data_IF_344696453440
#
_entry.id   IF_344696453440
#
_cell.length_a   1.000
_cell.length_b   1.000
_cell.length_c   1.000
_cell.angle_alpha   90.00
_cell.angle_beta   90.00
_cell.angle_gamma   90.00
#
_symmetry.space_group_name_H-M   'P 1'
#
loop_
_entity.id
_entity.type
_entity.pdbx_description
1 polymer ?
#
# COMPACT_ATOMS: atom_id res chain seq x y z
N UNK A 1 -56.98 35.43 16.34
CA UNK A 1 -57.80 35.34 17.81
C UNK A 1 -57.57 33.81 18.32
N UNK A 2 -57.08 33.53 19.61
CA UNK A 2 -56.80 32.67 19.91
C UNK A 2 -58.21 32.06 20.83
N UNK A 3 -58.67 30.91 19.74
CA UNK A 3 -59.86 30.20 19.98
C UNK A 3 -60.11 29.66 21.53
N UNK A 4 -58.79 30.05 22.34
CA UNK A 4 -58.84 29.89 23.97
C UNK A 4 -59.34 30.63 24.79
N UNK A 5 -59.10 32.01 24.30
CA UNK A 5 -59.33 33.49 25.33
C UNK A 5 -60.90 33.48 24.82
N UNK A 6 -61.35 33.84 23.65
CA UNK A 6 -62.85 34.09 23.53
C UNK A 6 -63.74 32.72 24.18
N UNK A 7 -63.63 31.51 24.31
CA UNK A 7 -64.10 30.24 24.83
C UNK A 7 -63.87 30.84 26.83
N UNK A 8 -63.12 31.38 27.15
CA UNK A 8 -62.95 31.77 28.80
C UNK A 8 -63.77 33.21 28.65
N UNK A 9 -63.76 33.84 27.83
CA UNK A 9 -64.58 34.91 28.03
C UNK A 9 -66.41 34.52 28.14
N UNK A 10 -66.36 34.26 26.75
CA UNK A 10 -67.61 33.36 26.73
C UNK A 10 -68.12 32.74 28.14
N UNK A 11 -67.25 31.67 28.33
CA UNK A 11 -67.50 30.65 29.64
C UNK A 11 -67.79 31.97 31.06
N UNK A 12 -67.05 33.39 30.72
CA UNK A 12 -67.32 34.27 32.30
C UNK A 12 -68.64 34.57 32.25
N UNK A 13 -69.25 35.12 30.97
CA UNK A 13 -70.35 35.88 30.86
C UNK A 13 -71.64 34.82 30.95
N UNK A 14 -70.90 33.79 30.38
CA UNK A 14 -72.74 32.32 31.30
C UNK A 14 -72.57 32.20 32.67
N UNK A 15 -71.06 32.35 33.60
CA UNK A 15 -71.61 32.65 34.84
C UNK A 15 -72.01 34.10 35.53
N UNK A 16 -72.18 34.85 34.61
CA UNK A 16 -72.85 36.12 35.41
C UNK A 16 -74.36 36.88 34.53
N UNK A 17 -75.04 36.38 34.55
CA UNK A 17 -76.58 36.66 33.45
C UNK A 17 -76.72 38.33 33.48
N UNK A 18 -76.18 38.91 34.70
CA UNK A 18 -75.78 40.18 34.07
C UNK A 18 -74.85 41.20 33.62
N UNK A 19 -73.87 40.81 33.23
CA UNK A 19 -72.61 40.67 31.86
C UNK A 19 -73.00 40.75 30.20
N UNK A 20 -73.10 41.85 29.77
CA UNK A 20 -73.10 41.45 27.86
C UNK A 20 -71.75 41.65 27.47
N UNK A 21 -71.18 41.28 26.52
CA UNK A 21 -69.92 41.13 25.66
C UNK A 21 -69.47 42.69 25.51
N UNK A 22 -70.12 43.62 25.20
CA UNK A 22 -70.39 45.15 24.85
C UNK A 22 -69.83 45.70 26.69
N UNK A 23 -69.84 45.60 27.46
CA UNK A 23 -69.39 46.09 28.69
C UNK A 23 -68.23 45.58 29.09
N UNK A 24 -67.70 44.11 28.37
CA UNK A 24 -66.69 43.63 28.60
C UNK A 24 -65.36 44.35 27.80
N UNK A 25 -66.06 44.78 26.22
CA UNK A 25 -65.14 45.54 25.48
C UNK A 25 -65.16 47.22 25.28
N UNK A 26 -65.66 47.46 26.73
CA UNK A 26 -65.42 48.82 26.99
C UNK A 26 -64.29 49.01 27.95
N UNK A 27 -63.84 47.96 28.85
CA UNK A 27 -62.84 48.02 30.00
C UNK A 27 -61.40 48.21 29.33
N UNK A 28 -60.75 49.16 29.88
CA UNK A 28 -59.43 49.45 29.43
C UNK A 28 -58.60 48.47 29.09
N UNK A 29 -58.27 47.22 30.11
CA UNK A 29 -57.81 46.52 30.12
C UNK A 29 -58.09 45.53 28.66
N UNK A 30 -59.22 45.40 28.32
CA UNK A 30 -59.45 44.68 27.38
C UNK A 30 -58.38 45.32 26.03
N UNK A 31 -58.70 46.62 25.41
CA UNK A 31 -58.27 46.97 24.82
C UNK A 31 -56.74 47.31 24.66
N UNK A 32 -56.28 46.92 25.93
CA UNK A 32 -54.86 47.24 25.73
C UNK A 32 -54.29 45.60 25.35
N UNK A 33 -55.15 44.84 25.62
CA UNK A 33 -54.86 43.59 25.45
C UNK A 33 -54.72 43.11 23.79
N UNK A 34 -55.68 44.00 23.18
CA UNK A 34 -56.09 43.50 21.36
C UNK A 34 -54.15 44.11 21.20
N UNK A 35 -53.67 45.27 21.87
CA UNK A 35 -52.89 46.04 21.14
C UNK A 35 -51.74 44.63 21.38
N UNK A 36 -51.64 44.63 22.52
CA UNK A 36 -50.62 43.42 22.49
C UNK A 36 -50.49 42.59 21.68
N UNK A 37 -51.77 41.83 21.34
CA UNK A 37 -52.22 40.64 20.47
C UNK A 37 -51.16 41.17 19.36
N UNK A 38 -51.65 42.73 18.59
CA UNK A 38 -51.62 43.01 17.00
C UNK A 38 -50.10 43.06 16.98
N UNK A 39 -49.32 43.42 18.09
CA UNK A 39 -47.82 43.59 17.95
C UNK A 39 -46.80 42.48 17.96
N UNK A 40 -47.58 41.37 18.60
CA UNK A 40 -47.24 39.72 18.45
C UNK A 40 -47.31 39.25 17.46
N UNK A 41 -48.23 39.55 16.37
CA UNK A 41 -48.41 38.86 15.42
C UNK A 41 -47.56 39.40 14.28
N UNK A 42 -46.86 40.73 14.46
CA UNK A 42 -46.16 41.42 13.42
C UNK A 42 -44.56 40.73 14.05
N UNK A 43 -44.29 40.90 14.78
CA UNK A 43 -42.98 40.44 15.24
C UNK A 43 -42.74 39.04 15.05
N UNK A 44 -43.25 38.52 14.45
CA UNK A 44 -43.26 36.85 14.06
C UNK A 44 -43.08 37.14 12.76
N UNK A 45 -43.83 37.90 11.88
CA UNK A 45 -43.52 37.58 10.40
C UNK A 45 -41.62 38.25 10.23
N UNK A 46 -41.56 39.36 10.80
CA UNK A 46 -40.11 39.77 10.69
C UNK A 46 -39.34 38.50 10.95
N UNK A 47 -39.29 38.47 12.10
CA UNK A 47 -37.92 37.01 12.19
C UNK A 47 -38.26 35.84 11.39
N UNK A 48 -39.17 35.59 11.14
CA UNK A 48 -39.25 34.24 9.53
C UNK A 48 -38.82 35.07 8.53
N UNK A 49 -38.73 36.23 8.10
CA UNK A 49 -38.30 36.88 7.06
C UNK A 49 -36.72 37.06 7.45
N UNK A 50 -35.95 37.09 8.18
CA UNK A 50 -34.72 37.27 8.97
C UNK A 50 -34.18 36.48 8.87
N UNK A 51 -34.37 35.12 9.09
CA UNK A 51 -34.25 33.78 9.44
C UNK A 51 -34.03 33.10 7.85
N UNK A 52 -35.45 33.67 6.94
CA UNK A 52 -35.29 32.75 5.49
C UNK A 52 -34.14 33.70 4.67
N UNK A 53 -33.17 34.80 4.87
CA UNK A 53 -32.24 35.50 4.29
C UNK A 53 -31.18 35.25 4.71
N UNK A 54 -31.25 34.75 6.47
CA UNK A 54 -29.84 34.73 7.13
C UNK A 54 -29.49 32.72 6.22
N UNK A 55 -30.68 32.22 5.81
CA UNK A 55 -30.47 30.60 5.85
C UNK A 55 -30.51 30.48 3.48
N UNK A 56 -30.83 31.84 3.34
CA UNK A 56 -30.85 32.02 1.38
C UNK A 56 -28.98 32.10 1.72
N UNK A 57 -28.50 33.21 2.07
CA UNK A 57 -27.18 33.46 2.88
C UNK A 57 -26.34 32.02 3.35
N UNK A 58 -26.24 31.67 4.00
CA UNK A 58 -25.83 30.48 4.32
C UNK A 58 -25.54 29.24 3.16
N UNK A 59 -26.89 29.75 2.64
CA UNK A 59 -26.80 28.15 1.40
C UNK A 59 -25.82 28.80 0.04
N UNK A 60 -26.20 29.69 0.13
CA UNK A 60 -24.82 30.66 -1.14
C UNK A 60 -23.27 31.02 -0.66
N UNK A 61 -23.06 30.72 0.74
CA UNK A 61 -21.96 30.49 1.29
C UNK A 61 -21.31 28.96 0.78
N UNK A 62 -22.30 28.37 1.47
CA UNK A 62 -21.74 26.62 1.11
C UNK A 62 -21.96 26.34 -0.01
N UNK A 63 -22.63 26.48 -0.82
CA UNK A 63 -22.58 26.56 -2.42
C UNK A 63 -21.46 26.54 -3.12
N UNK A 64 -21.12 27.96 -2.61
CA UNK A 64 -19.61 28.92 -3.25
C UNK A 64 -18.47 28.13 -2.40
N UNK A 65 -18.56 27.55 -1.61
CA UNK A 65 -17.63 27.08 -0.88
C UNK A 65 -17.28 25.31 -1.27
N UNK A 66 -18.36 24.51 -1.73
CA UNK A 66 -18.27 23.38 -2.32
C UNK A 66 -17.98 23.42 -3.97
N UNK A 67 -17.75 24.83 -4.19
CA UNK A 67 -16.96 24.77 -5.84
C UNK A 67 -15.89 25.05 -5.67
N UNK A 68 -14.96 25.81 -4.90
CA UNK A 68 -13.42 26.21 -4.48
C UNK A 68 -13.21 25.42 -3.48
N UNK A 69 -12.53 23.77 -3.59
CA UNK A 69 -11.55 23.55 -2.65
C UNK A 69 -11.40 23.04 -1.32
N UNK A 70 -12.55 23.18 -0.30
CA UNK A 70 -11.97 22.98 0.66
C UNK A 70 -11.60 21.55 0.78
N UNK A 71 -12.14 20.47 0.15
CA UNK A 71 -11.03 19.30 0.18
C UNK A 71 -9.79 19.70 -0.06
N UNK A 72 -9.55 19.37 -0.63
CA UNK A 72 -7.89 20.48 -1.21
C UNK A 72 -7.13 21.14 -0.18
N UNK A 73 -7.86 22.21 0.63
CA UNK A 73 -7.67 23.34 1.63
C UNK A 73 -7.36 22.36 2.87
N UNK A 74 -8.43 21.42 3.28
CA UNK A 74 -8.31 20.86 4.53
C UNK A 74 -7.34 20.05 4.47
N UNK A 75 -7.44 19.03 3.35
CA UNK A 75 -5.89 17.99 3.05
C UNK A 75 -5.07 18.76 3.64
N UNK A 76 -4.58 19.96 2.65
CA UNK A 76 -3.38 20.66 2.45
C UNK A 76 -2.68 21.12 4.02
N UNK A 77 -4.10 21.71 4.62
CA UNK A 77 -3.90 22.14 6.09
C UNK A 77 -3.95 21.26 6.94
N UNK A 78 -4.81 19.94 7.05
CA UNK A 78 -4.35 18.69 7.61
C UNK A 78 -2.37 18.18 7.64
N UNK A 79 -1.93 18.03 6.38
CA UNK A 79 -1.17 17.67 6.25
C UNK A 79 -0.21 18.45 6.59
N UNK A 80 -0.37 19.78 6.71
CA UNK A 80 1.04 21.01 7.19
C UNK A 80 0.69 21.02 8.75
N UNK A 81 -0.51 20.61 9.61
CA UNK A 81 -1.19 21.51 10.53
C UNK A 81 -0.65 19.98 11.71
N UNK A 82 -0.81 18.49 11.46
CA UNK A 82 -0.59 17.99 12.00
C UNK A 82 1.09 16.90 11.13
N UNK A 83 1.65 17.73 10.58
CA UNK A 83 2.90 16.56 9.94
C UNK A 83 2.55 15.12 10.31
N UNK A 84 1.84 14.73 9.73
CA UNK A 84 1.50 13.26 9.64
C UNK A 84 1.82 12.86 7.87
N UNK A 85 2.85 12.28 8.17
CA UNK A 85 3.43 11.46 7.01
C UNK A 85 2.65 10.27 6.71
N UNK A 86 1.31 10.15 6.14
CA UNK A 86 0.69 8.87 6.33
C UNK A 86 1.32 7.38 5.85
N UNK A 87 2.74 7.72 5.20
CA UNK A 87 3.82 6.51 4.80
C UNK A 87 4.41 6.20 6.35
N UNK A 88 4.58 7.06 7.06
CA UNK A 88 5.20 6.79 8.31
C UNK A 88 4.59 6.12 9.64
N UNK A 89 3.47 6.44 9.34
CA UNK A 89 2.62 6.36 10.61
C UNK A 89 2.34 4.43 10.52
N UNK A 90 2.66 4.20 11.94
CA UNK A 90 1.57 2.51 12.09
C UNK A 90 0.24 2.99 11.93
N UNK A 91 0.42 1.77 11.14
CA UNK A 91 -1.44 1.81 10.66
C UNK A 91 -2.29 0.90 12.10
N UNK A 92 -3.00 1.98 12.20
CA UNK A 92 -4.67 1.38 13.97
C UNK A 92 -4.44 0.16 13.38
N UNK A 93 -4.60 -0.42 12.44
CA UNK A 93 -4.94 -1.79 12.22
C UNK A 93 -4.49 -2.73 11.59
N UNK A 94 -3.32 -3.75 11.27
CA UNK A 94 -2.93 -4.51 10.49
C UNK A 94 -3.50 -4.58 9.37
N UNK A 95 -2.88 -4.88 8.27
CA UNK A 95 -2.75 -4.93 6.99
C UNK A 95 -3.93 -6.36 7.00
N UNK A 96 -5.41 -6.88 6.75
CA UNK A 96 -5.57 -7.97 7.20
C UNK A 96 -5.45 -8.91 5.39
N UNK A 97 -4.60 -9.45 5.26
CA UNK A 97 -4.03 -9.98 3.99
C UNK A 97 -4.97 -10.81 3.12
N UNK A 98 -5.93 -11.27 3.86
CA UNK A 98 -7.00 -12.40 3.23
C UNK A 98 -8.31 -11.40 2.64
N UNK A 99 -8.28 -9.85 3.05
CA UNK A 99 -9.04 -8.97 2.92
C UNK A 99 -8.56 -8.46 1.28
N UNK A 100 -7.04 -7.89 1.11
CA UNK A 100 -6.26 -7.69 -0.11
C UNK A 100 -6.44 -8.74 -1.32
N UNK A 101 -6.18 -10.16 -0.60
CA UNK A 101 -6.31 -11.12 -1.56
C UNK A 101 -7.62 -11.37 -2.23
N UNK A 102 -8.39 -11.20 -1.34
CA UNK A 102 -10.00 -11.57 -1.52
C UNK A 102 -10.88 -10.30 -2.38
N UNK A 103 -9.87 -9.17 -2.25
CA UNK A 103 -10.66 -7.79 -2.94
C UNK A 103 -9.86 -7.71 -4.60
N UNK A 104 -8.39 -8.33 -4.48
CA UNK A 104 -7.95 -8.21 -5.86
C UNK A 104 -8.40 -8.39 -6.69
N UNK A 105 -8.18 -7.14 -7.95
CA UNK A 105 -9.44 -7.45 -8.82
C UNK A 105 -8.99 -8.62 -10.06
N UNK A 106 -9.70 -9.40 -10.53
CA UNK A 106 -9.72 -10.68 -11.33
C UNK A 106 -8.89 -10.71 -12.70
N UNK A 107 -7.49 -11.34 -12.69
CA UNK A 107 -6.48 -11.69 -14.04
C UNK A 107 -7.37 -12.19 -15.21
N UNK A 108 -6.89 -11.75 -16.26
CA UNK A 108 -6.77 -12.54 -17.00
C UNK A 108 -6.22 -13.85 -17.03
N UNK A 109 -6.65 -15.17 -17.45
CA UNK A 109 -5.53 -16.78 -17.85
C UNK A 109 -5.33 -16.49 -19.05
N UNK A 110 -5.09 -15.47 -19.81
CA UNK A 110 -4.13 -15.51 -20.95
C UNK A 110 -2.23 -15.83 -20.88
N UNK A 111 -2.24 -15.15 -19.10
CA UNK A 111 -0.76 -15.22 -18.45
C UNK A 111 -0.11 -16.99 -18.60
N UNK A 112 -1.21 -17.61 -18.80
CA UNK A 112 -0.69 -18.94 -18.20
C UNK A 112 -1.10 -19.81 -19.54
N UNK A 113 -2.29 -19.35 -20.48
CA UNK A 113 -2.48 -20.18 -20.99
C UNK A 113 -2.22 -20.57 -22.57
N UNK A 114 -1.68 -21.86 -22.36
CA UNK A 114 -0.59 -22.00 -23.33
C UNK A 114 0.82 -22.19 -23.14
N UNK A 115 1.31 -22.27 -21.76
CA UNK A 115 2.38 -22.09 -21.12
C UNK A 115 2.24 -23.42 -20.66
N UNK A 116 3.32 -24.13 -21.20
CA UNK A 116 3.88 -25.48 -21.18
C UNK A 116 4.93 -25.87 -19.90
N UNK A 117 5.88 -24.79 -19.96
CA UNK A 117 6.83 -24.69 -18.81
C UNK A 117 7.08 -23.36 -19.35
N UNK A 118 8.44 -23.33 -18.14
CA UNK A 118 9.25 -22.24 -18.26
C UNK A 118 10.29 -22.23 -19.06
N UNK A 119 10.59 -20.90 -19.99
CA UNK A 119 11.00 -20.81 -21.02
C UNK A 119 12.66 -20.53 -20.53
N UNK A 120 13.72 -20.74 -20.85
CA UNK A 120 14.75 -20.66 -20.72
C UNK A 120 15.74 -20.20 -22.01
N UNK A 121 16.18 -19.55 -22.05
CA UNK A 121 16.43 -18.63 -23.23
C UNK A 121 17.98 -17.80 -22.91
N UNK A 122 19.20 -18.21 -24.14
CA UNK A 122 19.97 -17.25 -23.98
C UNK A 122 20.15 -16.78 -25.36
N UNK A 123 20.63 -15.31 -25.31
CA UNK A 123 21.10 -14.51 -26.22
C UNK A 123 20.07 -13.93 -26.73
N UNK A 124 19.01 -13.50 -25.70
CA UNK A 124 17.84 -12.50 -26.58
C UNK A 124 17.73 -11.07 -26.70
N UNK A 125 17.21 -10.93 -27.92
CA UNK A 125 17.33 -9.57 -28.16
C UNK A 125 16.20 -8.76 -27.37
N UNK A 126 16.59 -7.38 -27.29
CA UNK A 126 16.12 -6.74 -26.67
C UNK A 126 14.22 -6.28 -27.09
N UNK A 127 14.22 -6.34 -28.53
CA UNK A 127 12.99 -6.17 -29.47
C UNK A 127 12.22 -7.49 -29.02
N UNK A 128 13.30 -9.18 -29.44
CA UNK A 128 12.24 -10.14 -28.69
C UNK A 128 11.72 -9.96 -27.42
N UNK A 129 12.48 -9.82 -26.84
CA UNK A 129 12.23 -9.70 -25.06
C UNK A 129 10.79 -9.11 -24.52
N UNK A 130 10.81 -7.48 -25.40
CA UNK A 130 9.60 -6.85 -25.35
C UNK A 130 8.46 -6.99 -25.88
N UNK A 131 8.83 -7.87 -27.30
CA UNK A 131 7.84 -8.17 -27.55
C UNK A 131 6.92 -9.59 -26.93
N UNK A 132 7.75 -10.40 -26.62
CA UNK A 132 7.20 -11.54 -25.78
C UNK A 132 7.00 -11.97 -24.76
N UNK A 133 7.71 -10.83 -23.55
CA UNK A 133 7.75 -11.34 -21.77
C UNK A 133 7.90 -9.97 -21.55
N UNK A 134 8.53 -8.64 -21.67
CA UNK A 134 8.76 -7.47 -21.14
C UNK A 134 6.80 -7.06 -20.09
N UNK A 135 6.06 -7.57 -20.61
CA UNK A 135 5.11 -7.12 -20.79
C UNK A 135 3.77 -7.96 -20.85
N UNK A 136 4.38 -9.54 -21.13
CA UNK A 136 2.79 -10.33 -21.42
C UNK A 136 2.92 -11.16 -19.93
N UNK A 137 3.46 -10.92 -18.58
CA UNK A 137 3.24 -11.27 -17.71
C UNK A 137 3.68 -13.26 -18.03
N UNK A 138 3.91 -13.36 -18.59
CA UNK A 138 4.90 -14.54 -19.20
C UNK A 138 5.78 -14.69 -18.72
N UNK A 139 6.23 -15.69 -17.31
CA UNK A 139 7.75 -15.88 -16.68
C UNK A 139 8.01 -16.33 -18.12
N UNK A 140 9.97 -15.99 -17.46
CA UNK A 140 11.09 -16.55 -18.50
C UNK A 140 12.36 -16.50 -17.77
N UNK A 141 13.05 -17.51 -18.04
CA UNK A 141 14.46 -17.33 -17.29
C UNK A 141 15.50 -16.90 -18.11
N UNK A 142 16.53 -16.09 -18.72
CA UNK A 142 17.32 -15.57 -19.47
C UNK A 142 18.76 -16.57 -18.33
N UNK A 143 19.28 -17.30 -19.05
CA UNK A 143 20.24 -17.85 -18.69
C UNK A 143 22.01 -17.25 -19.04
N UNK A 144 22.18 -16.40 -19.42
CA UNK A 144 23.22 -15.80 -20.44
C UNK A 144 23.44 -14.50 -19.61
N UNK A 145 22.73 -13.70 -18.61
CA UNK A 145 22.28 -11.97 -18.37
C UNK A 145 23.61 -11.84 -17.64
N UNK A 146 24.33 -12.46 -16.99
CA UNK A 146 25.29 -11.97 -15.92
C UNK A 146 26.72 -12.53 -16.08
N UNK A 147 26.74 -13.03 -17.32
CA UNK A 147 28.47 -12.93 -17.98
C UNK A 147 29.47 -11.67 -17.88
N UNK A 148 29.29 -10.95 -17.61
CA UNK A 148 30.25 -9.78 -17.20
C UNK A 148 29.87 -9.49 -15.73
N UNK A 149 29.24 -10.26 -15.15
CA UNK A 149 29.01 -9.12 -13.60
C UNK A 149 29.59 -9.67 -12.51
N UNK A 150 30.47 -9.14 -11.86
CA UNK A 150 31.47 -9.05 -11.00
C UNK A 150 30.57 -9.66 -9.79
N UNK A 151 29.60 -9.45 -9.48
CA UNK A 151 28.66 -9.73 -8.64
C UNK A 151 28.61 -11.18 -8.17
N UNK A 152 28.96 -12.20 -9.22
CA UNK A 152 28.70 -13.62 -9.20
C UNK A 152 30.22 -13.78 -8.06
N UNK A 153 31.31 -13.32 -8.21
CA UNK A 153 32.21 -13.45 -7.47
C UNK A 153 32.60 -12.74 -6.11
N UNK A 154 32.00 -11.60 -6.42
CA UNK A 154 32.51 -10.67 -4.67
C UNK A 154 31.26 -10.27 -3.90
N UNK A 155 29.79 -10.92 -4.37
CA UNK A 155 28.69 -10.80 -3.50
C UNK A 155 29.05 -12.01 -2.25
N UNK A 156 29.03 -12.04 -1.12
CA UNK A 156 29.20 -12.66 0.04
C UNK A 156 28.66 -12.43 0.77
N UNK A 157 28.30 -13.10 2.06
CA UNK A 157 27.71 -12.52 3.35
C UNK A 157 28.72 -11.41 3.85
N UNK A 158 30.01 -11.37 3.89
CA UNK A 158 31.32 -10.39 4.35
C UNK A 158 31.08 -9.16 3.45
N UNK A 159 30.47 -9.38 2.29
CA UNK A 159 30.50 -8.27 1.51
C UNK A 159 29.17 -7.06 1.68
N UNK A 160 28.64 -7.80 1.98
CA UNK A 160 26.73 -7.18 2.87
C UNK A 160 27.10 -6.54 4.18
N UNK A 161 27.71 -7.57 5.24
CA UNK A 161 28.38 -7.20 6.54
C UNK A 161 28.64 -5.88 6.53
N UNK A 162 30.24 -5.62 5.81
CA UNK A 162 30.91 -4.67 5.51
C UNK A 162 29.99 -3.19 4.86
N UNK A 163 28.96 -3.70 4.20
CA UNK A 163 28.30 -2.55 3.63
C UNK A 163 27.27 -2.19 4.41
N UNK A 164 26.43 -2.96 5.05
CA UNK A 164 24.95 -2.72 5.85
C UNK A 164 26.02 -2.62 7.50
N UNK A 165 27.27 -2.22 7.94
CA UNK A 165 27.77 -2.43 9.01
C UNK A 165 26.82 -1.57 10.25
N UNK A 166 26.98 -1.27 11.05
CA UNK A 166 26.99 -0.94 12.35
C UNK A 166 27.13 0.61 11.83
N UNK A 167 26.11 1.73 12.36
CA UNK A 167 26.13 3.37 11.83
C UNK A 167 26.35 3.09 10.08
N UNK A 168 26.39 2.55 9.11
CA UNK A 168 26.36 2.56 8.09
C UNK A 168 25.20 3.35 7.35
N UNK A 169 25.68 4.72 6.68
CA UNK A 169 24.16 4.93 6.36
C UNK A 169 23.12 4.11 5.30
N UNK A 170 23.69 3.17 4.61
CA UNK A 170 22.95 2.22 4.13
C UNK A 170 22.55 1.41 4.64
N UNK A 171 22.35 0.82 6.07
CA UNK A 171 21.83 -0.16 7.43
C UNK A 171 20.84 1.04 7.84
N UNK A 172 21.02 2.73 8.28
CA UNK A 172 20.54 3.28 8.48
C UNK A 172 18.82 3.61 8.18
N UNK A 173 19.05 3.43 6.20
CA UNK A 173 18.85 3.44 5.33
C UNK A 173 17.52 2.94 5.09
N UNK A 174 18.02 1.57 5.44
CA UNK A 174 16.71 0.55 5.68
C UNK A 174 15.56 0.19 7.01
N UNK A 175 16.55 0.09 7.96
CA UNK A 175 15.96 0.86 9.31
C UNK A 175 15.03 1.78 9.33
N UNK A 176 15.12 2.56 8.78
CA UNK A 176 14.10 3.97 8.49
C UNK A 176 13.21 4.19 7.57
N UNK A 177 13.57 3.83 6.71
CA UNK A 177 13.02 4.35 5.36
C UNK A 177 12.50 2.82 4.29
N UNK A 178 13.72 1.74 4.06
CA UNK A 178 12.92 0.75 3.08
C UNK A 178 12.03 -0.17 3.98
N UNK A 179 12.14 -1.61 3.26
CA UNK A 179 11.46 -2.56 3.98
C UNK A 179 12.57 -4.04 3.96
N UNK A 180 12.22 -4.46 5.34
CA UNK A 180 13.53 -5.54 5.78
C UNK A 180 11.99 -6.88 5.97
N UNK A 181 11.91 -8.08 6.06
CA UNK A 181 11.89 -9.06 5.59
C UNK A 181 12.48 -10.19 6.37
N UNK A 182 12.18 -10.58 7.81
CA UNK A 182 12.78 -11.74 8.75
C UNK A 182 12.26 -13.14 8.32
N UNK A 183 10.92 -13.04 7.55
CA UNK A 183 10.35 -14.22 7.66
C UNK A 183 10.33 -15.48 8.28
N UNK A 184 10.38 -16.06 8.69
CA UNK A 184 10.50 -16.99 9.66
C UNK A 184 11.54 -16.76 10.85
N UNK A 185 12.30 -16.02 10.71
CA UNK A 185 13.48 -15.70 11.23
C UNK A 185 13.22 -14.50 12.66
N UNK A 186 11.90 -14.24 12.18
CA UNK A 186 11.43 -12.55 13.27
C UNK A 186 12.00 -12.80 14.73
N UNK A 187 11.85 -14.05 15.01
CA UNK A 187 12.30 -14.23 16.93
C UNK A 187 13.63 -13.77 16.72
N UNK A 188 14.68 -13.70 15.69
CA UNK A 188 15.98 -14.00 15.71
C UNK A 188 16.24 -12.40 15.15
N UNK A 189 15.81 -11.78 14.11
CA UNK A 189 15.77 -10.78 13.55
C UNK A 189 15.04 -9.72 13.41
N UNK A 190 15.06 -8.86 14.13
CA UNK A 190 14.05 -7.69 14.15
C UNK A 190 14.26 -6.66 13.02
N UNK A 191 15.68 -6.45 13.01
CA UNK A 191 16.22 -5.36 12.16
C UNK A 191 17.21 -6.37 11.06
N UNK A 192 17.86 -5.10 10.23
CA UNK A 192 18.88 -5.82 9.05
C UNK A 192 20.13 -5.89 9.86
N UNK A 193 20.41 -5.20 11.03
CA UNK A 193 21.78 -5.07 11.97
C UNK A 193 21.98 -6.65 12.23
N UNK A 194 20.57 -7.20 13.20
CA UNK A 194 20.78 -8.50 13.66
C UNK A 194 20.88 -9.27 13.27
N UNK A 195 20.83 -9.30 11.28
CA UNK A 195 21.22 -10.21 10.27
C UNK A 195 22.77 -10.31 10.29
N UNK A 196 23.68 -8.88 10.06
CA UNK A 196 25.01 -8.70 9.72
C UNK A 196 25.34 -8.77 11.16
N UNK A 197 25.03 -8.01 12.34
CA UNK A 197 25.59 -9.08 13.58
C UNK A 197 26.24 -10.27 13.93
N UNK A 198 25.29 -11.22 13.36
CA UNK A 198 25.43 -12.70 13.12
C UNK A 198 26.81 -12.83 12.80
N UNK A 199 27.49 -14.04 13.67
CA UNK A 199 29.05 -14.55 13.32
C UNK A 199 29.14 -15.61 12.08
N UNK A 200 30.17 -15.55 11.50
CA UNK A 200 30.91 -15.70 10.31
C UNK A 200 30.26 -17.32 10.78
N UNK A 201 30.11 -17.90 11.25
CA UNK A 201 30.38 -19.61 11.64
C UNK A 201 28.48 -20.17 10.89
N UNK A 202 27.97 -18.78 12.38
CA UNK A 202 26.62 -18.87 11.50
C UNK A 202 26.20 -19.04 10.51
N UNK A 203 26.54 -17.26 9.90
CA UNK A 203 26.03 -17.37 8.36
C UNK A 203 26.38 -18.08 6.94
N UNK A 204 28.29 -18.71 7.53
CA UNK A 204 28.23 -19.89 6.71
C UNK A 204 27.97 -21.49 7.25
N UNK A 205 27.29 -21.80 7.84
CA UNK A 205 26.70 -22.41 8.42
C UNK A 205 27.83 -24.14 8.90
N UNK A 206 28.83 -23.29 9.34
CA UNK A 206 30.15 -24.40 9.80
C UNK A 206 29.69 -25.41 10.56
N UNK A 207 28.66 -25.32 12.03
CA UNK A 207 27.90 -26.40 12.91
C UNK A 207 27.33 -26.99 12.16
N UNK A 208 27.57 -28.24 12.68
CA UNK A 208 26.26 -29.61 11.95
C UNK A 208 24.90 -29.29 12.28
N UNK A 209 24.78 -28.40 13.44
CA UNK A 209 23.70 -28.48 14.05
C UNK A 209 22.68 -27.18 13.64
N UNK A 210 23.40 -26.39 12.43
CA UNK A 210 23.19 -24.86 12.29
C UNK A 210 21.63 -24.20 12.35
N UNK A 211 21.21 -23.08 12.44
CA UNK A 211 19.97 -23.46 12.46
C UNK A 211 19.70 -22.36 11.33
N UNK A 212 18.85 -22.59 10.40
CA UNK A 212 18.43 -22.22 9.05
C UNK A 212 17.99 -20.63 9.36
N UNK A 213 18.21 -20.21 8.31
CA UNK A 213 17.65 -18.34 8.20
C UNK A 213 17.52 -17.89 6.27
N UNK A 214 16.91 -17.28 6.35
CA UNK A 214 16.74 -16.60 4.79
C UNK A 214 16.00 -15.09 5.27
N UNK A 215 15.94 -14.06 4.78
CA UNK A 215 16.03 -12.71 4.50
C UNK A 215 16.11 -12.12 3.76
N UNK A 216 15.05 -10.94 3.35
CA UNK A 216 14.94 -9.98 2.20
C UNK A 216 15.50 -8.31 2.90
N UNK A 217 15.75 -7.89 2.23
CA UNK A 217 15.55 -6.38 2.16
C UNK A 217 15.50 -5.51 0.96
N UNK A 218 15.04 -4.55 0.71
CA UNK A 218 15.26 -3.69 -0.27
C UNK A 218 16.33 -2.31 0.21
N UNK A 219 17.39 -2.18 -0.82
CA UNK A 219 18.16 -1.04 -0.88
C UNK A 219 17.65 0.22 -1.31
N UNK A 220 16.99 1.23 -0.26
CA UNK A 220 16.63 2.49 -0.63
C UNK A 220 17.87 3.72 -0.28
N UNK A 221 19.63 3.22 -0.07
CA UNK A 221 20.58 4.79 -0.35
C UNK A 221 20.82 4.81 -1.34
N UNK A 222 20.67 5.66 -1.58
CA UNK A 222 21.39 6.13 -3.41
C UNK A 222 23.22 5.59 -3.96
N UNK A 223 23.91 5.98 -2.11
CA UNK A 223 25.28 5.66 -2.37
C UNK A 223 25.58 4.48 -2.50
N UNK A 224 24.71 3.70 -1.64
CA UNK A 224 24.58 1.69 -1.57
C UNK A 224 24.49 0.98 -3.15
N UNK A 225 23.41 1.72 -3.61
CA UNK A 225 23.03 1.50 -4.40
C UNK A 225 23.83 1.68 -5.94
N UNK A 226 24.61 2.97 -5.70
CA UNK A 226 25.60 3.15 -7.18
C UNK A 226 27.30 2.53 -6.47
N UNK A 227 27.17 2.10 -5.71
CA UNK A 227 28.44 1.27 -5.46
C UNK A 227 28.21 -0.53 -5.69
N UNK A 228 26.43 -1.00 -5.60
CA UNK A 228 25.99 -2.38 -6.07
C UNK A 228 26.25 -2.78 -7.43
N UNK A 229 26.06 -1.07 -7.99
CA UNK A 229 26.13 -1.51 -9.47
C UNK A 229 27.55 -0.97 -9.71
N UNK A 230 28.26 -1.00 -8.67
CA UNK A 230 30.12 -1.39 -10.06
C UNK A 230 30.27 -2.69 -9.94
N UNK A 231 29.60 -3.62 -9.70
CA UNK A 231 29.13 -5.49 -9.27
C UNK A 231 28.58 -6.27 -10.21
N UNK A 232 27.24 -5.12 -10.68
CA UNK A 232 26.12 -5.88 -11.39
C UNK A 232 25.29 -4.45 -12.22
N UNK A 233 25.02 -4.81 -13.33
CA UNK A 233 24.66 -3.85 -14.56
C UNK A 233 22.92 -4.26 -14.85
N UNK A 234 22.51 -2.90 -15.34
CA UNK A 234 21.35 -3.46 -15.51
C UNK A 234 21.21 -4.39 -17.22
N UNK A 235 20.33 -5.65 -16.53
CA UNK A 235 20.16 -6.76 -17.30
C UNK A 235 19.98 -5.90 -18.72
N UNK A 236 20.63 -6.71 -19.97
CA UNK A 236 21.41 -6.45 -21.25
C UNK A 236 20.16 -6.66 -22.06
N UNK A 237 19.02 -7.61 -21.47
CA UNK A 237 17.37 -7.82 -22.83
C UNK A 237 16.39 -7.15 -22.00
N UNK A 238 16.96 -6.12 -21.17
CA UNK A 238 15.74 -5.15 -20.86
C UNK A 238 15.12 -3.72 -21.82
N UNK A 239 14.24 -3.90 -22.27
CA UNK A 239 13.63 -2.60 -23.14
C UNK A 239 14.88 -1.64 -23.10
N UNK A 240 15.45 -0.62 -24.04
CA UNK A 240 16.28 0.55 -24.16
C UNK A 240 15.51 1.84 -23.08
N UNK A 241 13.78 2.02 -23.36
CA UNK A 241 13.35 2.67 -22.95
C UNK A 241 13.00 2.60 -21.57
N UNK A 242 13.41 1.33 -20.84
CA UNK A 242 12.51 1.01 -19.75
C UNK A 242 14.13 1.38 -18.76
N UNK A 243 13.33 2.27 -17.79
CA UNK A 243 14.13 2.59 -16.24
C UNK A 243 14.27 1.43 -15.82
N UNK A 244 15.62 1.32 -14.61
CA UNK A 244 15.39 0.56 -13.54
C UNK A 244 14.66 1.12 -12.02
N UNK A 245 13.95 0.24 -11.49
CA UNK A 245 13.19 1.10 -10.19
C UNK A 245 14.75 1.00 -9.40
N UNK A 246 14.68 2.87 -8.69
CA UNK A 246 15.61 3.20 -7.66
C UNK A 246 16.25 1.90 -6.74
N UNK A 247 15.07 0.92 -6.38
CA UNK A 247 15.24 0.17 -5.29
C UNK A 247 16.19 -1.36 -5.93
N UNK A 248 17.13 -1.75 -4.92
CA UNK A 248 17.19 -3.18 -5.23
C UNK A 248 16.67 -4.19 -4.33
N UNK A 249 15.98 -5.14 -4.56
CA UNK A 249 15.63 -6.36 -3.48
C UNK A 249 16.77 -6.89 -3.31
N UNK A 250 16.92 -7.60 -2.21
CA UNK A 250 17.97 -8.44 -2.00
C UNK A 250 17.44 -9.98 -1.23
N UNK A 251 17.63 -10.62 -1.73
CA UNK A 251 17.84 -11.37 -0.56
C UNK A 251 18.84 -12.69 -0.34
N UNK A 252 18.74 -12.88 0.64
CA UNK A 252 20.09 -14.06 1.49
C UNK A 252 19.55 -15.32 2.17
N UNK A 253 20.01 -16.39 2.43
CA UNK A 253 19.57 -17.22 3.29
C UNK A 253 20.14 -18.80 3.22
N UNK A 254 20.32 -19.75 4.10
CA UNK A 254 20.83 -20.67 3.93
C UNK A 254 19.99 -22.12 3.18
N UNK A 255 20.30 -23.41 3.34
CA UNK A 255 19.24 -24.16 2.64
C UNK A 255 18.04 -24.46 3.27
N UNK A 256 16.75 -24.33 2.84
CA UNK A 256 15.38 -24.37 3.34
C UNK A 256 14.65 -23.83 2.84
N UNK A 257 13.61 -23.05 3.82
CA UNK A 257 12.29 -22.45 3.18
C UNK A 257 12.89 -21.13 2.72
N UNK A 258 12.71 -20.48 1.73
CA UNK A 258 12.52 -18.74 1.54
C UNK A 258 11.82 -18.25 1.61
N UNK A 259 11.41 -17.25 0.84
CA UNK A 259 9.74 -16.90 0.52
C UNK A 259 8.50 -17.40 0.52
N UNK A 260 7.77 -17.63 1.68
CA UNK A 260 6.78 -18.42 1.63
C UNK A 260 5.77 -18.05 0.32
N UNK A 261 4.44 -18.76 -0.06
CA UNK A 261 3.55 -18.97 -1.04
C UNK A 261 2.88 -17.13 -1.00
N UNK A 262 3.44 -16.19 -1.86
CA UNK A 262 3.01 -15.30 -1.63
C UNK A 262 2.00 -14.16 -3.62
N UNK A 263 1.63 -13.35 -3.25
CA UNK A 263 1.62 -12.59 -4.50
C UNK A 263 2.14 -11.19 -4.20
N UNK A 264 2.95 -10.39 -4.88
CA UNK A 264 3.79 -8.87 -4.51
C UNK A 264 2.22 -7.97 -4.95
N UNK A 265 2.78 -7.00 -4.02
CA UNK A 265 1.85 -5.23 -4.69
C UNK A 265 2.81 -4.20 -4.72
N UNK A 266 3.51 -4.66 -5.53
CA UNK A 266 4.55 -3.77 -6.35
C UNK A 266 3.94 -3.40 -7.60
N UNK A 267 4.95 -2.11 -7.40
CA UNK A 267 4.27 -1.42 -9.06
C UNK A 267 4.23 -2.07 -10.81
N UNK A 268 5.35 -2.51 -10.93
CA UNK A 268 5.82 -3.06 -11.84
C UNK A 268 6.34 -4.25 -11.89
N UNK A 269 6.72 -4.77 -13.01
CA UNK A 269 7.00 -6.23 -13.29
C UNK A 269 8.72 -6.33 -12.93
N UNK A 270 9.09 -7.61 -12.09
CA UNK A 270 10.48 -7.70 -11.98
C UNK A 270 11.04 -8.54 -12.20
N UNK A 271 12.62 -8.68 -12.12
CA UNK A 271 13.32 -9.47 -12.53
C UNK A 271 14.31 -9.89 -11.34
N UNK A 272 14.85 -10.75 -11.02
CA UNK A 272 15.61 -11.91 -9.94
C UNK A 272 16.89 -12.46 -10.27
N UNK A 273 18.03 -11.42 -10.45
CA UNK A 273 18.99 -12.58 -10.42
C UNK A 273 19.76 -13.65 -9.24
N UNK A 274 20.04 -14.79 -9.82
CA UNK A 274 20.75 -15.87 -8.84
C UNK A 274 21.83 -15.62 -8.72
N UNK A 275 22.87 -14.79 -8.03
CA UNK A 275 23.81 -14.93 -7.94
C UNK A 275 24.61 -16.00 -7.21
N UNK A 276 24.58 -16.34 -5.92
CA UNK A 276 24.81 -17.25 -5.55
C UNK A 276 24.18 -18.17 -4.99
N UNK A 277 24.25 -19.69 -4.87
CA UNK A 277 23.56 -21.00 -4.75
C UNK A 277 22.40 -21.24 -5.72
N UNK A 278 21.15 -21.84 -5.28
CA UNK A 278 20.14 -22.27 -6.35
C UNK A 278 19.00 -22.55 -5.61
N UNK A 279 18.14 -21.68 -6.21
CA UNK A 279 16.91 -21.57 -5.87
C UNK A 279 15.76 -22.20 -6.19
N UNK A 280 14.89 -23.55 -5.77
CA UNK A 280 13.76 -23.73 -6.30
C UNK A 280 12.68 -22.82 -6.49
N UNK A 281 12.25 -22.00 -7.16
CA UNK A 281 10.61 -21.66 -7.56
C UNK A 281 9.76 -22.62 -7.44
N UNK A 282 8.41 -21.89 -6.88
CA UNK A 282 6.97 -22.59 -7.29
C UNK A 282 6.15 -21.51 -7.83
N UNK A 283 6.06 -21.50 -9.10
CA UNK A 283 4.68 -20.33 -9.44
C UNK A 283 3.30 -21.12 -9.41
N UNK A 284 2.25 -20.37 -9.10
CA UNK A 284 1.02 -20.68 -8.93
C UNK A 284 0.19 -20.06 -9.54
N UNK A 285 -1.27 -20.33 -10.16
CA UNK A 285 -1.78 -19.54 -11.47
C UNK A 285 -2.53 -18.71 -9.60
N UNK A 286 -3.35 -17.51 -10.02
CA UNK A 286 -4.19 -17.19 -9.37
C UNK A 286 -5.47 -17.64 -9.17
N UNK A 287 -6.36 -17.95 -8.37
CA UNK A 287 -7.34 -18.85 -8.13
C UNK A 287 -8.55 -18.99 -9.49
N UNK A 288 -8.92 -17.77 -10.27
CA UNK A 288 -9.60 -17.51 -11.11
C UNK A 288 -8.96 -18.54 -12.38
N UNK A 289 -7.93 -18.96 -12.10
CA UNK A 289 -6.99 -19.23 -13.24
C UNK A 289 -6.99 -20.98 -13.20
N UNK A 290 -6.80 -21.07 -11.98
CA UNK A 290 -6.69 -22.67 -11.16
C UNK A 290 -6.82 -23.67 -12.40
N UNK A 291 -7.98 -23.85 -13.17
CA UNK A 291 -8.67 -25.10 -13.98
C UNK A 291 -8.00 -24.71 -15.08
N UNK A 292 -7.28 -23.61 -15.69
CA UNK A 292 -7.10 -23.09 -17.19
C UNK A 292 -5.83 -23.26 -17.17
N UNK A 293 -4.98 -23.16 -16.02
CA UNK A 293 -3.05 -23.01 -15.71
C UNK A 293 -2.90 -24.08 -14.79
N UNK A 294 -1.61 -24.30 -15.08
CA UNK A 294 -1.24 -25.00 -13.70
C UNK A 294 0.09 -24.27 -13.30
N UNK A 295 0.67 -25.14 -11.69
CA UNK A 295 1.32 -24.75 -11.06
C UNK A 295 3.00 -24.87 -11.62
N UNK A 296 3.94 -24.40 -11.97
CA UNK A 296 5.14 -24.59 -12.49
C UNK A 296 6.03 -25.07 -10.93
N UNK A 297 7.38 -25.90 -11.31
CA UNK A 297 8.20 -26.17 -10.37
C UNK A 297 9.72 -25.81 -11.18
N UNK A 298 10.32 -25.29 -10.66
CA UNK A 298 11.70 -24.85 -11.55
C UNK A 298 12.82 -24.28 -10.30
N UNK A 299 14.18 -24.09 -10.98
CA UNK A 299 15.23 -24.72 -10.31
C UNK A 299 15.71 -23.12 -10.82
N UNK A 300 16.13 -21.95 -10.47
CA UNK A 300 16.92 -20.97 -11.30
C UNK A 300 18.27 -20.97 -10.17
N UNK A 301 19.29 -21.33 -11.36
CA UNK A 301 20.63 -21.50 -11.11
C UNK A 301 21.63 -20.65 -11.00
N UNK A 302 22.54 -20.35 -10.33
CA UNK A 302 23.86 -19.22 -10.39
C UNK A 302 24.46 -18.87 -12.21
N UNK A 303 23.80 -17.49 -12.23
CA UNK A 303 24.12 -16.58 -13.32
C UNK A 303 22.44 -16.74 -14.08
N UNK A 304 21.39 -17.53 -13.76
CA UNK A 304 20.41 -17.40 -14.42
C UNK A 304 19.71 -15.90 -13.91
N UNK A 305 18.74 -15.45 -14.81
CA UNK A 305 17.51 -14.12 -14.08
C UNK A 305 16.70 -14.65 -14.28
N UNK A 306 15.33 -14.54 -13.38
CA UNK A 306 14.42 -14.46 -13.84
C UNK A 306 13.37 -13.38 -13.60
N UNK A 307 12.46 -13.02 -15.03
CA UNK A 307 11.41 -12.21 -14.94
C UNK A 307 10.23 -12.60 -14.57
N UNK A 308 9.35 -11.94 -13.74
CA UNK A 308 8.05 -12.40 -13.43
C UNK A 308 7.71 -11.23 -12.57
N UNK A 309 6.40 -10.88 -13.17
CA UNK A 309 5.36 -10.28 -12.50
C UNK A 309 4.81 -11.26 -11.50
N UNK A 310 5.59 -10.80 -9.99
CA UNK A 310 5.16 -10.67 -8.75
C UNK A 310 3.64 -10.40 -8.38
N UNK A 311 2.83 -9.66 -9.38
CA UNK A 311 1.29 -9.07 -8.64
C UNK A 311 0.75 -10.19 -9.08
N UNK A 312 0.79 -11.14 -10.42
CA UNK A 312 -0.17 -11.70 -10.93
C UNK A 312 0.71 -12.98 -10.85
N UNK A 313 1.50 -13.59 -10.06
CA UNK A 313 2.08 -14.59 -9.77
C UNK A 313 2.10 -14.63 -8.61
N UNK A 314 1.55 -16.11 -8.14
CA UNK A 314 1.51 -16.27 -6.82
C UNK A 314 3.16 -17.56 -6.80
N UNK A 315 4.12 -16.44 -6.10
CA UNK A 315 5.47 -17.35 -5.78
C UNK A 315 5.69 -17.99 -4.26
N UNK A 316 6.54 -19.08 -4.35
CA UNK A 316 7.47 -19.52 -2.88
C UNK A 316 8.98 -19.62 -4.30
N UNK A 317 9.46 -19.88 -2.36
CA UNK A 317 11.45 -20.18 -2.77
C UNK A 317 12.06 -21.12 -2.16
N UNK A 318 12.36 -21.98 -2.10
CA UNK A 318 13.28 -22.77 -1.61
C UNK A 318 14.58 -22.86 -2.20
N UNK A 319 15.08 -22.47 -0.71
CA UNK A 319 16.90 -22.48 -1.19
C UNK A 319 17.45 -23.86 -0.86
N UNK A 320 17.78 -24.44 -2.83
CA UNK A 320 18.27 -26.36 -2.40
C UNK A 320 19.98 -26.29 -2.56
N UNK A 321 20.75 -25.45 -2.07
CA UNK A 321 22.19 -25.61 -2.70
C UNK A 321 22.37 -25.90 -0.85
N UNK A 322 23.36 -26.72 -0.57
CA UNK A 322 23.13 -27.91 0.04
C UNK A 322 24.58 -27.05 1.20
N UNK A 323 25.78 -26.54 0.16
CA UNK A 323 27.07 -26.03 1.00
C UNK A 323 27.14 -24.58 0.81
N UNK A 324 26.70 -23.73 0.64
CA UNK A 324 26.57 -22.57 0.20
C UNK A 324 25.32 -21.70 0.63
N UNK A 325 25.77 -20.29 1.27
CA UNK A 325 24.48 -20.08 1.11
C UNK A 325 23.58 -19.31 -0.07
N UNK A 326 22.45 -18.63 -0.49
CA UNK A 326 21.70 -18.65 -1.33
C UNK A 326 21.56 -16.87 -1.47
N UNK A 327 22.27 -15.95 -2.29
CA UNK A 327 22.37 -14.48 -2.79
C UNK A 327 21.38 -14.35 -4.32
N UNK A 328 20.28 -13.69 -3.96
CA UNK A 328 19.71 -13.00 -4.98
C UNK A 328 19.76 -11.51 -4.78
N UNK A 329 19.63 -10.97 -6.29
CA UNK A 329 19.47 -9.53 -6.15
C UNK A 329 18.42 -9.38 -7.63
N UNK A 330 17.34 -8.19 -7.19
CA UNK A 330 16.74 -8.18 -8.27
C UNK A 330 16.23 -6.49 -8.28
N UNK A 331 15.57 -5.85 -9.87
CA UNK A 331 14.31 -4.92 -9.26
C UNK A 331 13.60 -4.70 -10.17
N UNK A 332 12.73 -3.79 -10.14
CA UNK A 332 11.48 -3.79 -10.93
C UNK A 332 12.15 -2.99 -12.05
N UNK A 333 11.10 -3.20 -13.45
CA UNK A 333 11.58 -2.27 -14.44
C UNK A 333 9.90 -1.75 -15.53
N UNK A 334 10.21 -0.74 -16.05
CA UNK A 334 8.87 -0.15 -16.85
C UNK A 334 9.86 1.00 -17.71
#
# INVERSE_FOLDING_TARGET
MSKSIDKKVQSIIKQCESLSIDDIEKLSNYKKLQTIISRKSQGKFDIYLVLAIIFGLLSLITTGISQLGTEHFLHYAYDKIFSIDIYREECLAPKLEFLVDAFRPPTSCGICRNVDHIERISNISREEFEEKYAYTNHPVIITDAMKDWLATEKFNFKFFKRLYRTNSSALRAVEEHCQFFPYKNKHEFETLGDVFDMDLERAYMIDDDYQPWYVGWSNCDYSTAYLLRQYYSRPYFLPEQSESSKLDWIFMGTPGLGAHMHIDNVDLPSWQAQIRGRKQWTLRPVPECLFSCKEFNFIVEPGEIIILNTNVWYHKTFVISEDEISITIGSEFD
#
